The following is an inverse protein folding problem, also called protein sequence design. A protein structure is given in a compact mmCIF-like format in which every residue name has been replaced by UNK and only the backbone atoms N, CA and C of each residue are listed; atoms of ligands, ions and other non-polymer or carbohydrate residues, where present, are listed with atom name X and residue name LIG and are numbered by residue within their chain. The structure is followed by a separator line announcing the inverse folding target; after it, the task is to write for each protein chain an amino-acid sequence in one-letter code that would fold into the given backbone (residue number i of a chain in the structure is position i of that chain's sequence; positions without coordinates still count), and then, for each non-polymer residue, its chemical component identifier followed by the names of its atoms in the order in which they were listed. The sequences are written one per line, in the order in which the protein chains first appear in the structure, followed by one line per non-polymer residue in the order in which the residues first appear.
data_IF_269488109617
#
_entry.id   IF_269488109617
#
_cell.length_a   1.000
_cell.length_b   1.000
_cell.length_c   1.000
_cell.angle_alpha   90.00
_cell.angle_beta   90.00
_cell.angle_gamma   90.00
#
_symmetry.space_group_name_H-M   'P 1'
#
loop_
_entity.id
_entity.type
_entity.pdbx_description
1 polymer ?
#
# COMPACT_ATOMS: atom_id res chain seq x y z
N UNK A 1 -6.37 12.90 2.48
CA UNK A 1 -6.82 12.26 1.72
C UNK A 1 -7.82 13.03 0.82
N UNK A 2 -7.49 12.96 -0.27
CA UNK A 2 -8.54 13.35 -1.35
C UNK A 2 -9.65 12.51 -1.78
N UNK A 3 -11.18 12.93 -1.49
CA UNK A 3 -12.46 12.86 -1.95
C UNK A 3 -12.72 11.35 -2.23
N UNK A 4 -12.92 10.62 -0.88
CA UNK A 4 -13.67 9.27 -0.73
C UNK A 4 -14.14 9.19 0.61
N UNK A 5 -15.08 8.20 0.37
CA UNK A 5 -16.20 7.66 1.68
C UNK A 5 -15.32 6.38 2.37
N UNK A 6 -15.12 5.99 3.89
CA UNK A 6 -14.09 4.99 4.23
C UNK A 6 -14.96 3.85 3.87
N UNK A 7 -16.42 3.53 3.94
CA UNK A 7 -17.59 3.10 3.63
C UNK A 7 -17.20 1.92 2.52
N UNK A 8 -16.45 2.52 1.49
CA UNK A 8 -16.41 2.04 0.48
C UNK A 8 -15.14 0.82 0.92
N UNK A 9 -14.23 1.02 1.29
CA UNK A 9 -13.66 0.00 2.06
C UNK A 9 -13.97 -0.77 3.04
N UNK A 10 -14.92 -0.08 3.86
CA UNK A 10 -15.07 -0.71 5.56
C UNK A 10 -16.84 -0.37 5.03
N UNK A 11 -17.33 -1.43 4.72
CA UNK A 11 -19.09 -1.59 4.47
C UNK A 11 -19.90 -0.99 5.52
N UNK A 12 -19.85 -1.75 7.14
CA UNK A 12 -20.55 -1.40 8.08
C UNK A 12 -19.47 -0.68 9.28
N UNK A 13 -18.67 -0.08 8.23
CA UNK A 13 -17.83 1.22 9.80
C UNK A 13 -18.94 2.49 9.69
N UNK A 14 -19.46 1.83 11.48
CA UNK A 14 -20.78 2.79 12.02
C UNK A 14 -19.34 4.29 12.47
N UNK A 15 -18.41 3.97 13.27
CA UNK A 15 -17.89 5.23 13.27
C UNK A 15 -16.49 5.82 13.11
N UNK A 16 -16.46 6.66 12.00
CA UNK A 16 -15.30 7.28 11.52
C UNK A 16 -14.26 7.54 11.46
N UNK A 17 -14.57 8.63 12.80
CA UNK A 17 -13.67 9.27 13.35
C UNK A 17 -12.07 8.72 13.29
N UNK A 18 -12.24 7.47 14.41
CA UNK A 18 -11.29 6.73 15.16
C UNK A 18 -10.59 5.81 13.79
N UNK A 19 -11.01 5.58 12.97
CA UNK A 19 -10.26 4.76 11.50
C UNK A 19 -9.89 5.92 10.90
N UNK A 20 -10.14 6.74 10.56
CA UNK A 20 -9.70 8.33 9.71
C UNK A 20 -8.37 8.48 10.62
N UNK A 21 -8.50 8.80 12.12
CA UNK A 21 -7.24 9.58 12.89
C UNK A 21 -6.16 8.56 12.27
N UNK A 22 -6.65 7.30 12.79
CA UNK A 22 -5.15 6.40 12.24
C UNK A 22 -4.71 6.36 10.92
N UNK A 23 -5.31 6.41 9.62
CA UNK A 23 -5.28 6.33 8.78
C UNK A 23 -4.35 7.98 8.41
N UNK A 24 -5.01 8.68 8.58
CA UNK A 24 -3.93 10.11 8.51
C UNK A 24 -2.73 9.88 9.44
N UNK A 25 -2.42 9.22 9.99
CA UNK A 25 -0.56 8.87 10.82
C UNK A 25 -0.21 8.14 9.62
N UNK A 26 -1.13 7.22 9.45
CA UNK A 26 0.05 6.59 8.14
C UNK A 26 0.12 7.08 6.95
N UNK A 27 -1.13 7.82 6.59
CA UNK A 27 -0.30 8.93 5.45
C UNK A 27 0.64 10.35 5.28
N UNK A 28 0.54 10.57 7.14
CA UNK A 28 1.81 11.16 7.27
C UNK A 28 3.03 10.66 7.57
N UNK A 29 3.20 9.12 7.75
CA UNK A 29 4.74 8.61 7.73
C UNK A 29 5.08 8.19 6.09
N UNK A 30 3.63 7.61 5.51
CA UNK A 30 3.92 7.43 3.87
C UNK A 30 4.69 9.13 3.29
N UNK A 31 4.11 10.02 3.68
CA UNK A 31 4.66 11.67 3.19
C UNK A 31 5.64 11.89 3.69
N UNK A 32 6.50 11.53 4.78
CA UNK A 32 7.97 11.81 5.50
C UNK A 32 8.90 10.81 4.20
N UNK A 33 8.22 9.38 4.11
CA UNK A 33 9.08 8.53 3.69
C UNK A 33 9.19 9.02 1.94
N UNK A 34 8.15 9.48 1.42
CA UNK A 34 7.97 10.62 0.39
C UNK A 34 9.28 11.53 0.08
N UNK A 35 9.21 12.53 1.28
CA UNK A 35 10.27 13.25 1.42
C UNK A 35 11.66 13.07 1.86
N UNK A 36 12.11 11.95 2.16
CA UNK A 36 13.59 11.01 2.05
C UNK A 36 13.47 11.13 0.84
N UNK A 37 12.65 10.37 0.21
CA UNK A 37 12.95 10.09 -1.33
C UNK A 37 13.24 11.46 -2.05
N UNK A 38 12.53 12.61 -1.78
CA UNK A 38 13.20 13.65 -2.25
C UNK A 38 11.73 14.02 -3.55
N UNK A 39 10.87 13.43 -3.56
CA UNK A 39 9.47 13.86 -4.29
C UNK A 39 8.58 14.15 -3.32
N UNK A 40 7.31 14.75 -3.51
CA UNK A 40 5.87 14.78 -2.93
C UNK A 40 5.59 13.69 -2.70
N UNK A 41 4.88 12.67 -1.65
CA UNK A 41 3.97 11.79 -2.05
C UNK A 41 3.01 11.82 -2.05
N UNK A 42 2.30 10.47 -2.71
CA UNK A 42 0.88 10.44 -2.79
C UNK A 42 0.82 9.90 -1.62
N UNK A 43 -0.56 10.63 -0.75
CA UNK A 43 -1.19 10.96 0.23
C UNK A 43 -1.84 9.24 -0.22
N UNK A 44 -2.91 9.41 1.08
CA UNK A 44 -3.66 7.94 1.14
C UNK A 44 -5.07 8.18 -0.45
N UNK A 45 -4.91 7.17 -1.15
CA UNK A 45 -6.14 6.94 -1.79
C UNK A 45 -6.82 6.00 -2.17
N UNK A 46 -7.97 6.13 -2.30
CA UNK A 46 -9.38 5.65 -2.56
C UNK A 46 -9.28 4.66 -4.11
N UNK A 47 -8.77 3.28 -4.68
CA UNK A 47 -8.62 2.74 -5.65
C UNK A 47 -10.25 1.95 -5.86
N UNK A 48 -10.51 2.74 -6.24
CA UNK A 48 -11.68 2.32 -6.92
C UNK A 48 -11.82 2.05 -8.45
N UNK A 49 -12.37 0.73 -9.06
CA UNK A 49 -12.58 0.80 -10.38
C UNK A 49 -13.96 0.65 -11.02
N UNK A 50 -14.49 1.68 -11.43
CA UNK A 50 -15.70 1.93 -11.94
C UNK A 50 -16.39 0.84 -12.04
N UNK A 51 -17.76 0.34 -12.13
CA UNK A 51 -18.29 -1.36 -12.14
C UNK A 51 -17.31 -2.36 -11.72
N UNK A 52 -16.55 -2.22 -11.23
CA UNK A 52 -16.02 -3.48 -10.41
C UNK A 52 -16.23 -3.33 -8.87
N UNK A 53 -16.81 -4.46 -7.94
CA UNK A 53 -17.29 -4.69 -6.56
C UNK A 53 -15.59 -4.25 -5.99
N UNK A 54 -14.38 -3.70 -6.47
CA UNK A 54 -13.11 -3.49 -6.20
C UNK A 54 -13.41 -1.67 -4.80
N UNK A 55 -12.85 -1.80 -3.97
CA UNK A 55 -13.03 -0.61 -3.25
C UNK A 55 -11.48 -0.82 -2.35
N UNK A 56 -10.75 -0.51 -2.41
CA UNK A 56 -8.96 -0.41 -1.50
C UNK A 56 -8.94 0.84 -1.17
N UNK A 57 -7.37 0.59 -0.50
CA UNK A 57 -7.46 1.88 0.29
C UNK A 57 -5.70 2.17 0.17
N UNK A 58 -4.65 2.91 -0.97
CA UNK A 58 -3.34 2.33 -1.00
C UNK A 58 -2.85 3.86 -0.63
N UNK A 59 -1.07 3.78 -0.40
CA UNK A 59 -0.24 5.21 -0.45
C UNK A 59 0.83 4.73 -0.88
N UNK A 60 1.32 5.52 -1.69
CA UNK A 60 3.16 5.14 -2.33
C UNK A 60 3.53 6.15 -2.21
N UNK A 61 4.69 6.12 -1.82
CA UNK A 61 6.14 6.80 -2.40
C UNK A 61 6.68 6.17 -3.08
N UNK A 62 7.34 6.87 -3.92
CA UNK A 62 8.37 6.24 -5.00
C UNK A 62 9.32 7.18 -5.36
N UNK A 63 10.58 6.84 -6.09
CA UNK A 63 11.35 7.50 -6.79
C UNK A 63 11.51 6.63 -8.40
N UNK A 64 12.27 6.92 -9.43
CA UNK A 64 12.13 6.06 -10.48
C UNK A 64 12.52 4.76 -10.58
N UNK A 65 13.39 4.28 -9.61
CA UNK A 65 13.80 3.03 -9.61
C UNK A 65 13.22 2.57 -7.98
N UNK A 66 12.65 2.89 -7.13
CA UNK A 66 12.12 2.09 -6.09
C UNK A 66 10.54 2.84 -5.37
N UNK A 67 10.09 1.50 -5.13
CA UNK A 67 8.35 2.19 -5.07
C UNK A 67 7.97 1.22 -3.31
N UNK A 68 8.08 2.28 -2.40
CA UNK A 68 6.85 1.85 -1.71
C UNK A 68 5.62 1.91 -1.17
N UNK A 69 5.39 0.65 -1.42
CA UNK A 69 3.52 0.62 -1.72
C UNK A 69 2.95 0.19 -0.09
N UNK A 70 2.16 0.94 0.57
CA UNK A 70 0.70 0.48 1.43
C UNK A 70 -0.48 0.11 1.12
N UNK A 71 -0.86 -1.37 0.74
CA UNK A 71 -2.25 -1.32 0.32
C UNK A 71 -3.32 -2.10 0.96
N UNK A 72 -4.66 -1.70 1.09
CA UNK A 72 -5.47 -2.55 1.86
C UNK A 72 -6.10 -2.81 0.78
N UNK A 73 -6.25 -4.67 0.37
CA UNK A 73 -6.58 -5.21 -0.42
C UNK A 73 -8.13 -6.10 0.06
N UNK A 74 -8.79 -6.47 -0.62
CA UNK A 74 -10.16 -7.36 0.10
C UNK A 74 -9.56 -8.93 -0.91
N UNK A 75 -10.00 -9.95 0.07
CA UNK A 75 -9.49 -11.08 0.39
C UNK A 75 -9.57 -11.19 -1.47
N UNK A 76 -8.53 -11.87 -1.83
CA UNK A 76 -8.58 -12.31 -3.64
C UNK A 76 -9.34 -13.63 -3.77
N UNK A 77 -10.33 -13.18 -3.77
CA UNK A 77 -11.21 -14.50 -4.29
C UNK A 77 -11.51 -14.07 -5.62
N UNK A 78 -11.32 -14.00 -6.99
CA UNK A 78 -11.28 -14.22 -8.25
C UNK A 78 -12.73 -14.49 -8.88
N UNK A 79 -13.17 -15.23 -8.31
CA UNK A 79 -14.53 -15.96 -8.36
C UNK A 79 -15.54 -15.44 -7.33
N UNK A 80 -15.63 -14.56 -6.80
CA UNK A 80 -16.73 -13.27 -6.01
C UNK A 80 -16.45 -12.10 -6.39
N UNK A 81 -17.36 -11.47 -6.98
CA UNK A 81 -17.80 -9.88 -7.25
C UNK A 81 -18.11 -9.91 -5.73
N UNK A 82 -17.42 -10.09 -5.10
CA UNK A 82 -18.06 -9.12 -3.73
C UNK A 82 -18.27 -7.64 -3.17
N UNK A 83 -19.24 -7.22 -3.56
CA UNK A 83 -20.07 -5.94 -3.68
C UNK A 83 -19.66 -5.08 -1.68
N UNK A 84 -19.43 -6.08 -1.18
CA UNK A 84 -19.65 -5.81 0.24
C UNK A 84 -18.69 -6.46 0.35
N UNK A 85 -17.36 -6.87 0.62
CA UNK A 85 -16.24 -7.79 1.12
C UNK A 85 -16.51 -7.71 2.81
N UNK A 86 -16.25 -8.53 3.27
CA UNK A 86 -16.52 -9.20 4.64
C UNK A 86 -14.84 -9.11 5.16
N UNK A 87 -14.91 -9.09 6.45
CA UNK A 87 -13.38 -9.06 6.91
C UNK A 87 -13.10 -11.05 6.57
N UNK A 88 -11.54 -10.92 6.78
CA UNK A 88 -11.07 -10.40 7.39
C UNK A 88 -10.03 -9.39 5.92
N UNK A 89 -9.79 -7.85 5.99
CA UNK A 89 -9.09 -6.98 5.47
C UNK A 89 -7.62 -7.43 5.34
N UNK A 90 -7.22 -7.66 4.16
CA UNK A 90 -5.54 -8.13 3.91
C UNK A 90 -5.25 -6.97 3.52
N UNK A 91 -3.94 -5.97 4.86
CA UNK A 91 -3.23 -5.26 4.45
C UNK A 91 -1.59 -5.34 4.11
N UNK A 92 -1.41 -5.45 3.06
CA UNK A 92 0.00 -5.48 2.11
C UNK A 92 0.85 -4.14 2.35
N UNK A 93 2.24 -4.92 2.39
CA UNK A 93 3.26 -3.83 2.24
C UNK A 93 4.52 -4.40 1.49
N UNK A 94 4.80 -3.56 -0.01
CA UNK A 94 5.25 -4.16 -0.63
C UNK A 94 6.75 -3.28 -0.96
N UNK A 95 7.72 -3.37 -1.30
CA UNK A 95 9.06 -2.73 -1.66
C UNK A 95 9.53 -3.16 -2.90
N UNK A 96 9.28 -2.45 -4.04
CA UNK A 96 9.67 -3.33 -5.30
C UNK A 96 10.52 -2.19 -6.32
N UNK A 97 11.09 -2.60 -7.10
CA UNK A 97 12.55 -1.94 -7.95
C UNK A 97 12.04 -2.13 -9.84
N UNK A 98 11.92 -1.19 -10.03
CA UNK A 98 11.48 -1.24 -11.97
C UNK A 98 11.93 -2.16 -12.50
N UNK A 99 11.48 -2.95 -13.63
CA UNK A 99 12.17 -3.99 -13.96
C UNK A 99 13.27 -3.15 -15.29
N UNK A 100 14.12 -3.41 -15.44
CA UNK A 100 15.47 -2.82 -16.69
C UNK A 100 15.19 -3.62 -17.79
N UNK A 101 14.91 -5.08 -17.94
CA UNK A 101 14.91 -6.29 -18.57
C UNK A 101 14.23 -5.32 -19.98
N UNK A 102 15.15 -5.96 -21.10
CA UNK A 102 14.42 -5.97 -22.30
C UNK A 102 13.49 -6.24 -22.54
N UNK A 103 12.96 -7.06 -21.71
CA UNK A 103 11.13 -7.70 -21.83
C UNK A 103 10.79 -6.87 -21.00
N UNK A 104 10.48 -5.27 -20.29
CA UNK A 104 9.71 -5.03 -19.38
C UNK A 104 8.99 -5.55 -18.42
N UNK A 105 8.89 -5.76 -17.41
CA UNK A 105 7.57 -6.75 -16.85
C UNK A 105 6.95 -5.42 -15.88
N UNK A 106 6.84 -4.47 -15.75
CA UNK A 106 6.54 -3.37 -14.73
C UNK A 106 7.87 -2.91 -13.67
N UNK A 107 7.39 -4.21 -12.82
CA UNK A 107 8.49 -4.02 -11.00
C UNK A 107 8.54 -5.52 -10.72
N UNK A 108 9.57 -5.17 -10.49
CA UNK A 108 9.83 -6.88 -9.01
C UNK A 108 9.80 -6.71 -7.72
N UNK A 109 9.41 -7.09 -6.66
CA UNK A 109 8.82 -7.57 -5.73
C UNK A 109 10.16 -8.10 -5.23
N UNK A 110 11.11 -6.69 -3.84
CA UNK A 110 12.07 -7.16 -3.39
C UNK A 110 11.51 -7.56 -1.70
N UNK A 111 10.63 -7.18 -1.06
CA UNK A 111 10.36 -7.62 0.56
C UNK A 111 8.62 -6.95 0.39
N UNK A 112 8.00 -8.52 1.20
CA UNK A 112 6.59 -7.67 1.19
C UNK A 112 6.87 -8.35 3.13
N UNK A 113 5.53 -7.67 3.63
CA UNK A 113 4.60 -7.64 4.39
C UNK A 113 2.94 -7.51 4.59
N UNK A 114 2.55 -9.00 5.11
CA UNK A 114 1.08 -8.58 4.54
C UNK A 114 0.43 -9.57 5.89
N UNK A 115 -0.61 -8.55 6.83
CA UNK A 115 -1.31 -9.00 7.68
C UNK A 115 -3.44 -8.67 7.56
N UNK A 116 -3.70 -9.76 8.10
CA UNK A 116 -5.06 -9.91 7.98
C UNK A 116 -6.30 -9.14 9.30
N UNK A 117 -6.90 -7.93 9.26
CA UNK A 117 -7.49 -7.63 10.50
C UNK A 117 -9.08 -7.87 9.94
N UNK A 118 -9.79 -8.34 11.56
CA UNK A 118 -11.28 -8.32 11.74
C UNK A 118 -12.04 -7.45 11.58
N UNK A 119 -11.66 -6.19 11.83
CA UNK A 119 -12.52 -4.94 12.21
C UNK A 119 -11.73 -3.88 11.28
N UNK A 120 -12.70 -2.78 10.84
CA UNK A 120 -12.15 -1.67 10.27
C UNK A 120 -11.21 -0.68 11.41
N UNK A 121 -10.90 -0.34 12.59
CA UNK A 121 -10.07 -0.04 13.20
C UNK A 121 -8.36 -0.70 13.28
N UNK A 122 -8.55 -2.35 13.41
CA UNK A 122 -7.36 -3.18 13.32
C UNK A 122 -6.55 -3.04 11.92
N UNK A 123 -7.27 -2.99 10.88
CA UNK A 123 -6.99 -2.80 9.67
C UNK A 123 -6.83 -1.68 9.37
N UNK A 124 -7.45 -0.57 9.67
CA UNK A 124 -6.70 0.94 9.87
C UNK A 124 -4.87 1.01 10.49
N UNK A 125 -4.73 0.24 12.27
CA UNK A 125 -4.02 -0.04 12.60
C UNK A 125 -2.78 -0.99 12.13
N UNK A 126 -3.20 -1.55 11.53
CA UNK A 126 -2.39 -2.45 10.07
C UNK A 126 -1.65 -1.59 9.19
N UNK A 127 -2.51 -0.91 8.68
CA UNK A 127 -1.92 0.22 7.55
C UNK A 127 -1.05 1.17 8.27
N UNK A 128 -1.05 1.69 9.35
CA UNK A 128 -0.29 2.61 9.88
C UNK A 128 1.03 1.48 10.41
N UNK A 129 1.08 0.28 10.88
CA UNK A 129 1.82 -0.53 11.35
C UNK A 129 3.04 -0.67 10.09
N UNK A 130 2.29 -1.37 9.21
CA UNK A 130 3.23 -1.07 7.68
C UNK A 130 3.75 0.02 7.31
N UNK A 131 2.80 1.65 6.84
CA UNK A 131 3.61 2.20 6.68
C UNK A 131 4.60 2.85 7.70
N UNK A 132 4.54 1.99 9.00
CA UNK A 132 6.09 2.01 10.13
C UNK A 132 7.19 1.65 9.63
N UNK A 133 6.82 0.16 9.24
CA UNK A 133 7.75 -0.45 8.77
C UNK A 133 8.58 0.10 7.22
N UNK A 134 7.87 0.26 5.86
CA UNK A 134 8.20 0.93 5.19
C UNK A 134 8.99 2.30 5.19
N UNK A 135 8.19 3.17 6.54
CA UNK A 135 9.49 4.51 6.56
C UNK A 135 10.61 4.03 6.97
N UNK A 136 10.72 3.14 8.22
CA UNK A 136 12.11 1.96 8.85
C UNK A 136 12.78 1.94 7.90
N UNK A 137 12.46 0.71 6.94
CA UNK A 137 13.08 0.28 5.61
C UNK A 137 13.51 1.26 4.82
N UNK A 138 12.86 1.78 4.15
CA UNK A 138 14.03 3.36 3.35
C UNK A 138 14.70 4.36 3.94
N UNK A 139 14.49 4.31 5.44
CA UNK A 139 15.62 5.43 6.41
C UNK A 139 16.85 4.08 6.40
N UNK A 140 16.31 3.10 6.85
CA UNK A 140 17.67 2.12 6.96
C UNK A 140 19.13 1.87 6.07
N UNK A 141 18.55 1.99 5.01
CA UNK A 141 19.49 1.94 3.79
C UNK A 141 18.96 2.93 2.19
N UNK A 142 20.30 3.53 1.43
CA UNK A 142 20.46 4.13 0.50
C UNK A 142 19.65 3.58 -0.50
N UNK A 143 18.82 3.92 -1.39
CA UNK A 143 18.03 3.87 -2.32
C UNK A 143 18.72 2.79 -3.39
N UNK A 144 20.09 3.17 -3.95
CA UNK A 144 20.60 2.74 -4.75
C UNK A 144 20.83 0.84 -4.27
N UNK A 145 20.29 0.66 -2.88
CA UNK A 145 21.08 -0.84 -2.39
C UNK A 145 19.91 -1.54 -2.30
N UNK A 146 18.32 -1.37 -2.72
CA UNK A 146 17.10 -2.32 -3.14
C UNK A 146 17.43 -2.43 -4.43
N UNK A 147 18.19 -1.61 -5.59
CA UNK A 147 18.41 -2.16 -6.89
C UNK A 147 19.53 -3.44 -6.90
N UNK A 148 20.20 -3.81 -6.11
CA UNK A 148 21.16 -4.38 -6.13
C UNK A 148 20.72 -6.09 -5.79
N UNK A 149 19.28 -5.80 -4.64
CA UNK A 149 18.78 -6.95 -4.53
C UNK A 149 17.67 -7.24 -5.08
N UNK A 150 17.66 -6.65 -6.58
CA UNK A 150 16.98 -7.23 -7.94
C UNK A 150 17.63 -8.94 -8.20
N UNK A 151 17.21 -9.79 -8.29
CA UNK A 151 17.72 -11.10 -8.89
C UNK A 151 17.13 -11.64 -10.22
N UNK A 152 15.92 -11.09 -10.62
CA UNK A 152 15.31 -11.46 -11.69
C UNK A 152 15.73 -10.48 -12.94
N UNK A 153 16.00 -9.42 -12.58
CA UNK A 153 17.10 -8.80 -14.28
C UNK A 153 17.97 -9.50 -14.64
N UNK A 154 18.45 -10.13 -13.88
CA UNK A 154 20.05 -10.86 -14.13
C UNK A 154 19.56 -11.86 -15.63
N UNK A 155 18.44 -12.16 -15.68
CA UNK A 155 18.43 -13.27 -17.22
C UNK A 155 18.78 -12.36 -18.58
N UNK A 156 19.74 -12.54 -18.52
CA UNK A 156 20.62 -12.08 -20.07
C UNK A 156 20.21 -12.83 -21.19
#
# INVERSE_FOLDING_TARGET
MSEGDLRWVFPDLVEVGPVLAVLRLAEARIGRLAGLLGRPGAGLVFDHLPGAPYAGLSALAELEEVSFHVHVSLPRDPHRNVVRPPPPWQVDGEISVRCDAIRDCGRHEIETVESAHDTPLDAADGVLAVAGWLFDRGRAEPHASWRKRDVLSRHR
#
